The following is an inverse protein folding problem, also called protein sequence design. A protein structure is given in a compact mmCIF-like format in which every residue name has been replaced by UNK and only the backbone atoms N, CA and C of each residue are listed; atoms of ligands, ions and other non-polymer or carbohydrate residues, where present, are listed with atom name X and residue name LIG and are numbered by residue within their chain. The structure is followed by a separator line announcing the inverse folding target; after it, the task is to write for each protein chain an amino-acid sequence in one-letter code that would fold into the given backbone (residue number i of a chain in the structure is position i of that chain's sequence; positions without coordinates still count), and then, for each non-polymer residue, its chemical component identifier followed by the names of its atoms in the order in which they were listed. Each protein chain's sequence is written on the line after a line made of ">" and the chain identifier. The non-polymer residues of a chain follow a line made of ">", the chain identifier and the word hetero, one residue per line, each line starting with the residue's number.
data_IF_084797982749
#
_entry.id   IF_084797982749
#
_cell.length_a   1.000
_cell.length_b   1.000
_cell.length_c   1.000
_cell.angle_alpha   90.00
_cell.angle_beta   90.00
_cell.angle_gamma   90.00
#
_symmetry.space_group_name_H-M   'P 1'
#
loop_
_entity.id
_entity.type
_entity.pdbx_description
1 polymer ?
#
# COMPACT_ATOMS: atom_id res chain seq x y z
N UNK A 1 11.22 -2.56 -8.85
CA UNK A 1 10.07 -3.33 -9.03
C UNK A 1 9.72 -3.91 -7.85
N UNK A 2 8.32 -3.40 -7.93
CA UNK A 2 7.44 -3.93 -6.99
C UNK A 2 7.14 -5.40 -7.03
N UNK A 3 7.04 -5.90 -7.90
CA UNK A 3 7.12 -7.65 -8.49
C UNK A 3 8.10 -8.29 -7.69
N UNK A 4 9.59 -7.83 -7.99
CA UNK A 4 10.63 -8.09 -7.22
C UNK A 4 10.64 -8.02 -5.82
N UNK A 5 10.06 -7.41 -5.32
CA UNK A 5 9.59 -6.97 -3.69
C UNK A 5 9.03 -7.97 -3.52
N UNK A 6 8.14 -8.44 -3.88
CA UNK A 6 6.88 -9.19 -3.40
C UNK A 6 7.47 -10.32 -3.45
N UNK A 7 8.09 -10.93 -4.67
CA UNK A 7 9.05 -12.35 -4.59
C UNK A 7 9.72 -12.32 -3.87
N UNK A 8 10.43 -11.61 -3.47
CA UNK A 8 11.93 -11.88 -1.88
C UNK A 8 10.63 -12.23 -0.96
N UNK A 9 10.27 -10.66 -0.74
CA UNK A 9 9.39 -11.23 0.71
C UNK A 9 8.59 -12.63 0.84
N UNK A 10 8.02 -13.04 -0.33
CA UNK A 10 7.33 -14.85 -0.25
C UNK A 10 7.95 -15.46 -0.24
N UNK A 11 9.48 -15.60 -0.70
CA UNK A 11 10.19 -16.92 -0.64
C UNK A 11 11.37 -16.60 0.52
N UNK A 12 11.82 -15.40 1.20
CA UNK A 12 12.39 -15.31 2.32
C UNK A 12 11.83 -15.46 3.46
N UNK A 13 10.24 -15.12 3.74
CA UNK A 13 9.52 -15.77 4.92
C UNK A 13 9.66 -17.21 5.30
N UNK A 14 9.53 -18.51 4.34
CA UNK A 14 9.30 -19.41 4.80
C UNK A 14 10.17 -20.15 4.96
N UNK A 15 11.51 -19.77 4.60
CA UNK A 15 13.20 -20.24 4.50
C UNK A 15 13.45 -19.56 6.06
N UNK A 16 13.06 -18.46 6.45
CA UNK A 16 13.26 -17.72 7.86
C UNK A 16 13.00 -18.84 9.02
N UNK A 17 11.67 -18.98 8.45
CA UNK A 17 10.76 -19.81 9.89
C UNK A 17 11.48 -21.53 9.59
N UNK A 18 11.80 -21.96 8.93
CA UNK A 18 12.68 -23.10 8.70
C UNK A 18 14.05 -23.29 9.41
N UNK A 19 14.65 -22.01 9.02
CA UNK A 19 15.99 -22.18 9.60
C UNK A 19 15.76 -21.61 11.55
N UNK A 20 14.90 -20.78 11.74
CA UNK A 20 14.26 -20.78 12.92
C UNK A 20 14.05 -22.40 13.81
N UNK A 21 12.98 -23.25 12.85
CA UNK A 21 12.72 -24.43 13.25
C UNK A 21 13.87 -25.48 13.54
N UNK A 22 15.19 -25.27 12.69
CA UNK A 22 16.49 -25.97 12.62
C UNK A 22 17.62 -25.49 13.91
N UNK A 23 17.05 -24.18 14.20
CA UNK A 23 17.97 -23.69 15.47
C UNK A 23 17.22 -24.29 17.11
N UNK A 24 16.14 -23.89 16.68
CA UNK A 24 15.03 -24.63 18.04
C UNK A 24 14.76 -25.36 18.48
N UNK A 25 15.27 -26.68 17.66
CA UNK A 25 15.10 -28.18 17.24
C UNK A 25 15.58 -28.63 18.17
N UNK A 26 15.21 -29.24 19.57
CA UNK A 26 16.41 -29.92 20.39
C UNK A 26 16.28 -31.30 20.36
N UNK A 27 17.15 -31.95 19.87
CA UNK A 27 17.60 -33.47 20.16
C UNK A 27 16.66 -33.91 21.06
N UNK A 28 16.09 -34.71 20.48
CA UNK A 28 15.59 -35.70 21.74
C UNK A 28 16.46 -36.65 22.23
N UNK A 29 16.78 -36.48 23.78
CA UNK A 29 17.37 -37.63 24.77
C UNK A 29 17.06 -37.87 25.66
N UNK A 30 17.55 -39.19 25.68
CA UNK A 30 17.02 -40.88 26.52
C UNK A 30 18.31 -40.61 27.56
N UNK A 31 17.84 -40.87 28.96
CA UNK A 31 18.21 -41.52 30.27
C UNK A 31 19.20 -42.47 30.11
N UNK A 32 20.25 -42.48 30.34
CA UNK A 32 21.00 -43.21 30.69
C UNK A 32 20.64 -45.21 31.76
N UNK A 33 20.50 -46.40 31.55
CA UNK A 33 20.19 -46.90 32.40
C UNK A 33 20.72 -47.02 33.40
N UNK A 34 21.97 -47.01 33.39
CA UNK A 34 23.45 -47.06 34.11
C UNK A 34 23.43 -46.11 35.06
N UNK A 35 23.73 -45.54 35.10
CA UNK A 35 23.87 -44.05 35.67
C UNK A 35 22.63 -42.32 35.22
N UNK A 36 21.74 -42.94 34.94
CA UNK A 36 20.81 -41.63 34.68
C UNK A 36 21.06 -40.54 34.39
N UNK A 37 22.41 -40.44 33.12
CA UNK A 37 22.68 -39.18 32.31
C UNK A 37 21.83 -39.46 31.40
N UNK A 38 21.42 -38.26 31.25
CA UNK A 38 21.00 -37.96 29.65
C UNK A 38 22.14 -37.81 28.57
N UNK A 39 21.29 -38.42 27.33
CA UNK A 39 22.32 -39.35 26.25
C UNK A 39 22.08 -39.38 25.10
N UNK A 40 21.89 -39.03 23.72
CA UNK A 40 21.53 -38.95 22.63
C UNK A 40 21.02 -40.04 22.19
N UNK A 41 19.61 -40.19 21.78
CA UNK A 41 19.46 -41.63 21.17
C UNK A 41 20.01 -42.17 20.13
N UNK A 42 21.21 -41.55 19.81
CA UNK A 42 22.00 -42.19 18.65
C UNK A 42 23.40 -42.96 19.25
N UNK A 43 22.92 -42.65 20.60
CA UNK A 43 24.86 -43.05 21.50
C UNK A 43 24.29 -44.55 21.66
N UNK A 44 25.60 -45.31 21.09
CA UNK A 44 26.03 -46.43 21.57
C UNK A 44 26.74 -46.93 22.62
N UNK A 45 27.02 -45.68 23.06
CA UNK A 45 27.89 -45.70 24.62
C UNK A 45 27.68 -44.65 25.30
N UNK A 46 27.32 -44.64 26.83
CA UNK A 46 26.84 -43.62 27.50
C UNK A 46 28.40 -42.26 27.79
N UNK A 47 28.45 -41.40 27.61
CA UNK A 47 29.50 -40.20 27.61
C UNK A 47 29.98 -40.15 28.93
N UNK A 48 29.45 -40.57 30.02
CA UNK A 48 29.70 -40.25 31.11
C UNK A 48 29.78 -41.79 32.11
N UNK A 49 29.31 -42.58 31.98
CA UNK A 49 29.38 -43.93 32.68
C UNK A 49 30.25 -45.16 31.79
N UNK A 50 30.26 -44.90 30.25
CA UNK A 50 30.85 -46.01 29.18
C UNK A 50 30.08 -47.00 28.95
N UNK A 51 29.01 -47.38 29.43
CA UNK A 51 28.28 -48.29 29.22
C UNK A 51 27.89 -48.18 27.77
N UNK A 52 27.59 -49.52 27.42
CA UNK A 52 27.12 -49.80 26.00
C UNK A 52 25.54 -49.75 26.01
N UNK A 53 25.21 -48.51 25.31
CA UNK A 53 23.51 -48.61 24.74
C UNK A 53 22.76 -50.03 24.02
N UNK A 54 22.66 -50.75 24.49
CA UNK A 54 21.85 -51.79 23.43
C UNK A 54 20.13 -50.63 22.80
N UNK A 55 20.85 -50.01 21.58
CA UNK A 55 20.17 -49.15 20.66
C UNK A 55 19.00 -50.60 20.52
N UNK A 56 17.21 -50.79 21.40
CA UNK A 56 16.45 -51.34 20.84
C UNK A 56 16.16 -50.63 20.06
N UNK A 57 16.30 -50.57 18.28
CA UNK A 57 15.82 -50.18 17.27
C UNK A 57 14.45 -50.42 17.23
N UNK A 58 13.94 -50.02 18.45
CA UNK A 58 12.47 -49.99 19.05
C UNK A 58 11.31 -49.06 17.28
N UNK A 59 11.49 -49.32 16.73
CA UNK A 59 10.49 -48.57 15.99
C UNK A 59 9.27 -48.46 16.05
N UNK A 60 9.10 -49.12 17.43
CA UNK A 60 7.71 -49.55 18.21
C UNK A 60 7.23 -47.71 19.38
N UNK A 61 8.30 -46.91 19.36
CA UNK A 61 8.04 -45.43 19.76
C UNK A 61 7.50 -44.50 18.84
N UNK A 62 6.85 -45.03 17.84
CA UNK A 62 6.09 -43.65 17.69
C UNK A 62 5.01 -44.19 18.68
N UNK A 63 4.61 -44.06 19.82
CA UNK A 63 3.57 -43.94 20.42
C UNK A 63 2.49 -43.21 19.69
N UNK A 64 1.72 -43.08 19.24
CA UNK A 64 0.81 -43.02 18.50
C UNK A 64 -0.05 -41.57 19.65
N UNK A 65 1.12 -40.79 19.40
CA UNK A 65 0.50 -39.41 19.84
C UNK A 65 -0.43 -39.21 18.73
N UNK A 66 -1.64 -39.37 19.34
CA UNK A 66 -2.85 -38.97 18.89
C UNK A 66 -2.66 -37.43 18.10
N UNK A 67 -2.79 -37.50 17.19
CA UNK A 67 -2.38 -36.21 16.09
C UNK A 67 -3.46 -34.59 16.49
N UNK A 68 -3.01 -34.33 18.03
CA UNK A 68 -4.55 -33.89 19.00
C UNK A 68 -3.77 -31.67 17.99
N UNK A 69 -2.97 -32.37 17.02
CA UNK A 69 -2.84 -31.15 16.16
C UNK A 69 -3.00 -31.31 14.44
N UNK A 70 -3.89 -32.44 13.86
CA UNK A 70 -4.42 -32.80 12.87
C UNK A 70 -5.79 -31.19 12.73
N UNK A 71 -6.42 -30.76 13.45
CA UNK A 71 -7.01 -29.72 13.48
C UNK A 71 -6.60 -28.57 13.27
N UNK A 72 -5.28 -28.41 13.67
CA UNK A 72 -4.75 -27.57 13.80
C UNK A 72 -3.71 -27.27 12.41
N UNK A 73 -3.62 -28.60 11.83
CA UNK A 73 -2.73 -28.87 10.58
C UNK A 73 -3.60 -28.35 9.07
N UNK A 74 -4.84 -28.91 9.66
CA UNK A 74 -6.05 -28.41 8.98
C UNK A 74 -6.17 -26.90 8.39
N UNK A 75 -6.67 -26.39 10.05
CA UNK A 75 -6.57 -24.81 9.37
C UNK A 75 -5.13 -24.35 9.48
N UNK A 76 -4.01 -24.51 9.42
CA UNK A 76 -3.02 -24.27 8.90
C UNK A 76 -3.06 -24.39 7.15
N UNK A 77 -3.54 -25.15 6.60
CA UNK A 77 -3.81 -25.00 5.06
C UNK A 77 -4.56 -24.49 4.13
N UNK A 78 -5.95 -24.57 5.37
CA UNK A 78 -7.32 -23.69 4.83
C UNK A 78 -6.63 -22.38 4.91
N UNK A 79 -6.09 -21.68 6.11
CA UNK A 79 -5.35 -20.33 5.75
C UNK A 79 -4.39 -20.09 5.11
N UNK A 80 -3.44 -21.03 4.51
CA UNK A 80 -2.49 -20.66 3.65
C UNK A 80 -3.34 -20.66 1.97
N UNK A 81 -4.10 -21.88 1.85
CA UNK A 81 -5.04 -21.39 0.53
C UNK A 81 -5.75 -20.07 0.93
N UNK A 82 -6.21 -19.53 1.75
CA UNK A 82 -7.42 -18.04 1.77
C UNK A 82 -5.98 -17.16 1.17
N UNK A 83 -4.98 -17.13 1.89
CA UNK A 83 -3.95 -16.32 1.90
C UNK A 83 -3.95 -16.06 0.20
N UNK A 84 -3.20 -17.39 -0.31
CA UNK A 84 -3.07 -17.57 -1.85
C UNK A 84 -4.28 -17.15 -2.77
N UNK A 85 -5.53 -17.60 -2.53
CA UNK A 85 -6.46 -16.82 -3.15
C UNK A 85 -6.55 -15.08 -2.99
N UNK A 86 -6.56 -14.96 -2.23
CA UNK A 86 -6.42 -13.32 -1.67
C UNK A 86 -5.34 -12.34 -2.17
N UNK A 87 -4.30 -13.02 -2.52
CA UNK A 87 -3.25 -12.89 -3.04
C UNK A 87 -3.18 -12.69 -4.66
N UNK A 88 -4.01 -13.96 -5.51
CA UNK A 88 -4.04 -13.72 -6.62
C UNK A 88 -5.28 -12.90 -6.91
N UNK A 89 -6.17 -12.85 -6.26
CA UNK A 89 -7.87 -11.98 -6.37
C UNK A 89 -6.72 -10.50 -6.60
N UNK A 90 -5.95 -10.32 -5.69
CA UNK A 90 -5.24 -8.80 -5.68
C UNK A 90 -3.69 -8.64 -6.72
N UNK A 91 -3.34 -9.71 -7.26
CA UNK A 91 -2.79 -9.63 -8.28
C UNK A 91 -3.71 -9.03 -9.33
N UNK A 92 -4.96 -10.01 -9.85
CA UNK A 92 -5.45 -9.95 -10.83
C UNK A 92 -6.12 -8.25 -10.98
N UNK A 93 -6.47 -8.12 -9.78
CA UNK A 93 -7.09 -6.62 -9.45
C UNK A 93 -6.08 -5.48 -9.82
N UNK A 94 -4.66 -5.28 -9.79
CA UNK A 94 -3.60 -4.87 -10.15
C UNK A 94 -3.56 -4.90 -11.54
N UNK A 95 -3.41 -5.95 -12.20
CA UNK A 95 -2.89 -6.33 -13.18
C UNK A 95 -4.15 -5.55 -14.60
N UNK A 96 -5.37 -6.14 -13.93
CA UNK A 96 -6.66 -5.43 -15.11
C UNK A 96 -6.82 -4.60 -14.65
N UNK A 97 -6.00 -3.37 -14.57
CA UNK A 97 -5.90 -1.84 -14.64
C UNK A 97 -7.47 -1.65 -13.92
N UNK A 98 -8.53 -1.98 -13.84
CA UNK A 98 -10.13 -1.65 -13.74
C UNK A 98 -10.24 -1.18 -12.35
N UNK A 99 -9.52 -1.18 -11.16
CA UNK A 99 -9.73 -0.65 -9.84
C UNK A 99 -8.55 0.79 -9.69
N UNK A 100 -7.89 1.16 -10.51
CA UNK A 100 -7.28 2.39 -10.60
C UNK A 100 -7.76 3.65 -12.04
N UNK A 101 -8.97 4.05 -11.37
CA UNK A 101 -9.10 5.15 -12.34
C UNK A 101 -8.07 6.15 -12.19
N UNK A 102 -7.35 6.61 -13.31
CA UNK A 102 -5.98 7.49 -13.65
C UNK A 102 -6.92 8.78 -14.83
N UNK A 103 -8.40 8.52 -14.78
CA UNK A 103 -8.79 9.93 -15.67
C UNK A 103 -9.10 10.95 -14.83
N UNK A 104 -8.31 11.81 -15.21
CA UNK A 104 -8.58 13.17 -14.73
C UNK A 104 -9.79 14.06 -14.86
N UNK A 105 -10.90 13.23 -16.12
CA UNK A 105 -11.94 14.05 -16.83
C UNK A 105 -13.01 13.03 -16.27
N UNK A 106 -12.89 12.28 -15.32
CA UNK A 106 -14.07 11.35 -14.71
C UNK A 106 -14.20 11.77 -13.27
N UNK A 107 -16.04 11.18 -13.32
CA UNK A 107 -16.85 12.15 -12.47
C UNK A 107 -16.17 10.95 -10.86
N UNK A 108 -15.47 10.16 -11.15
CA UNK A 108 -14.73 9.05 -9.90
C UNK A 108 -14.20 9.80 -9.86
N UNK A 109 -13.63 8.99 -8.62
CA UNK A 109 -12.18 8.87 -7.44
C UNK A 109 -11.42 9.09 -7.84
N UNK A 110 -10.13 9.69 -8.58
CA UNK A 110 -8.68 10.09 -9.54
C UNK A 110 -8.13 9.10 -8.47
N UNK A 111 -6.91 7.99 -8.71
CA UNK A 111 -5.73 8.00 -8.34
C UNK A 111 -4.75 8.27 -8.28
N UNK A 112 -3.76 8.71 -7.89
CA UNK A 112 -2.70 9.07 -8.34
C UNK A 112 -1.79 7.67 -7.67
N UNK A 113 -0.01 7.68 -9.05
CA UNK A 113 0.32 6.72 -8.94
C UNK A 113 1.61 7.54 -8.23
N UNK A 114 1.75 8.65 -8.22
CA UNK A 114 3.04 9.37 -7.80
C UNK A 114 3.04 10.20 -6.71
N UNK A 115 3.88 10.73 -6.25
CA UNK A 115 4.65 11.21 -4.91
C UNK A 115 4.51 12.43 -4.95
N UNK A 116 3.76 12.94 -3.81
CA UNK A 116 4.27 15.08 -3.89
C UNK A 116 5.02 15.39 -2.59
N UNK A 117 5.55 16.31 -2.30
CA UNK A 117 6.54 16.95 -1.44
C UNK A 117 5.88 17.87 -1.14
N UNK A 118 4.85 17.79 0.34
CA UNK A 118 3.67 18.55 0.81
C UNK A 118 4.39 19.50 1.50
N UNK A 119 4.21 20.89 1.67
CA UNK A 119 4.16 21.83 3.10
C UNK A 119 3.07 21.63 3.95
N UNK A 120 1.41 22.12 3.40
CA UNK A 120 0.52 22.17 4.10
C UNK A 120 -0.97 21.74 2.81
N UNK A 121 -1.70 21.17 3.31
CA UNK A 121 -3.26 20.86 1.92
C UNK A 121 -4.33 21.01 3.28
N UNK A 122 -5.09 22.31 3.35
CA UNK A 122 -6.25 22.85 3.69
C UNK A 122 -7.02 22.96 3.37
N UNK A 123 -8.44 22.44 3.98
CA UNK A 123 -9.80 22.81 3.11
C UNK A 123 -10.45 23.50 4.14
N UNK A 124 -10.62 25.06 4.51
CA UNK A 124 -11.52 25.28 5.81
C UNK A 124 -12.48 26.19 5.50
N UNK A 125 -13.49 26.88 5.64
CA UNK A 125 -14.47 27.49 5.42
C UNK A 125 -14.58 27.75 4.18
N UNK A 126 -15.02 26.43 3.24
CA UNK A 126 -15.02 26.62 1.81
C UNK A 126 -13.58 26.69 0.58
N UNK A 127 -12.51 27.51 1.46
CA UNK A 127 -11.27 27.89 1.17
C UNK A 127 -10.24 26.67 0.93
N UNK A 128 -9.77 26.19 -0.22
CA UNK A 128 -8.76 25.35 -0.20
C UNK A 128 -7.23 25.87 -0.82
N UNK A 129 -6.68 25.77 -0.03
CA UNK A 129 -5.18 25.87 0.45
C UNK A 129 -4.20 24.69 0.40
N UNK A 130 -3.27 25.15 -0.67
CA UNK A 130 -1.99 24.38 -0.98
C UNK A 130 -0.83 24.95 -1.22
N UNK A 131 0.27 23.70 -0.26
CA UNK A 131 1.54 24.32 -0.37
C UNK A 131 2.32 22.83 -0.57
N UNK A 132 2.96 23.03 -1.76
CA UNK A 132 4.00 21.95 -2.30
C UNK A 132 5.22 22.82 -2.94
N UNK A 133 6.46 21.47 -2.32
CA UNK A 133 7.80 21.90 -3.03
C UNK A 133 7.78 21.16 -4.32
N UNK A 134 7.27 20.07 -4.70
CA UNK A 134 7.26 19.36 -5.84
C UNK A 134 6.52 18.04 -5.75
N UNK A 135 6.35 17.33 -7.28
CA UNK A 135 5.59 16.19 -7.30
C UNK A 135 5.82 15.45 -8.71
N UNK A 136 5.65 13.97 -8.74
CA UNK A 136 6.21 13.37 -10.09
C UNK A 136 5.22 14.07 -10.97
N UNK A 137 5.65 14.15 -12.07
CA UNK A 137 4.58 14.44 -13.34
C UNK A 137 3.24 13.40 -13.36
N UNK A 138 2.41 14.10 -13.69
CA UNK A 138 1.06 13.47 -13.81
C UNK A 138 0.13 13.71 -12.66
N UNK A 139 0.57 13.97 -11.38
CA UNK A 139 0.02 14.11 -10.01
C UNK A 139 -1.02 15.09 -9.98
N UNK A 140 -2.52 14.37 -9.59
CA UNK A 140 -3.46 15.03 -9.82
C UNK A 140 -3.73 15.50 -8.21
N UNK A 141 -3.69 16.63 -7.92
CA UNK A 141 -4.66 16.95 -6.48
C UNK A 141 -6.17 17.29 -6.81
N UNK A 142 -6.93 16.37 -5.74
CA UNK A 142 -7.99 17.16 -5.91
C UNK A 142 -8.98 17.43 -4.33
N UNK A 143 -9.94 18.03 -4.61
CA UNK A 143 -10.93 18.77 -3.54
C UNK A 143 -11.82 18.91 -4.06
N UNK A 144 -13.05 18.32 -3.29
CA UNK A 144 -14.57 19.01 -3.80
C UNK A 144 -14.94 19.85 -3.27
N UNK A 145 -15.53 20.68 -4.19
CA UNK A 145 -16.19 21.68 -3.26
C UNK A 145 -17.57 22.18 -3.70
N UNK A 146 -18.10 23.10 -3.22
CA UNK A 146 -20.09 22.91 -2.92
C UNK A 146 -20.25 24.26 -4.22
N UNK A 147 -21.14 24.35 -5.04
CA UNK A 147 -21.70 24.96 -5.82
C UNK A 147 -23.23 25.32 -5.37
N UNK A 148 -23.35 26.24 -4.93
CA UNK A 148 -24.94 26.77 -3.99
C UNK A 148 -25.94 27.00 -5.37
N UNK A 149 -25.74 27.98 -6.21
CA UNK A 149 -25.94 29.03 -6.93
C UNK A 149 -24.85 28.68 -8.54
N UNK A 150 -24.97 28.14 -9.32
CA UNK A 150 -24.31 27.74 -10.89
C UNK A 150 -23.90 29.02 -11.48
N UNK A 151 -25.45 29.37 -11.14
CA UNK A 151 -25.93 31.09 -12.01
C UNK A 151 -24.80 32.21 -12.02
N UNK A 152 -25.02 32.24 -10.36
CA UNK A 152 -24.25 33.17 -10.02
C UNK A 152 -23.05 33.58 -9.40
N UNK A 153 -22.24 32.25 -9.18
CA UNK A 153 -21.40 32.30 -8.41
C UNK A 153 -19.59 31.52 -9.38
N UNK A 154 -18.56 32.06 -8.83
CA UNK A 154 -17.31 31.79 -9.70
C UNK A 154 -16.72 31.07 -8.62
N UNK A 155 -16.15 30.35 -9.40
CA UNK A 155 -14.66 29.88 -9.18
C UNK A 155 -13.54 30.90 -9.14
N UNK A 156 -12.48 31.12 -7.96
CA UNK A 156 -11.37 32.17 -7.98
C UNK A 156 -10.36 31.24 -7.62
N UNK A 157 -9.12 31.20 -8.07
CA UNK A 157 -7.56 30.37 -7.93
C UNK A 157 -6.75 31.78 -8.19
N UNK A 158 -5.91 31.56 -6.99
CA UNK A 158 -4.72 32.43 -7.32
C UNK A 158 -3.95 31.54 -6.50
N UNK A 159 -2.85 31.30 -7.70
CA UNK A 159 -2.03 30.22 -8.15
C UNK A 159 -0.60 30.77 -8.44
N UNK A 160 0.61 30.54 -7.60
CA UNK A 160 1.82 31.10 -7.71
C UNK A 160 2.65 29.64 -8.30
N UNK A 161 3.79 29.71 -8.96
CA UNK A 161 4.87 28.77 -9.16
C UNK A 161 6.04 29.76 -9.18
N UNK A 162 6.77 29.14 -8.28
CA UNK A 162 8.74 29.61 -7.87
C UNK A 162 9.34 29.15 -8.53
N UNK A 163 8.86 28.00 -9.43
CA UNK A 163 9.96 27.25 -10.08
C UNK A 163 9.33 26.52 -11.20
N UNK A 164 9.53 27.31 -12.50
CA UNK A 164 8.76 26.53 -13.91
C UNK A 164 9.87 25.71 -14.71
N UNK A 165 10.36 24.66 -14.66
CA UNK A 165 11.24 24.28 -15.92
C UNK A 165 10.90 24.12 -17.15
N UNK A 166 11.61 24.05 -17.92
CA UNK A 166 11.21 24.15 -19.37
C UNK A 166 10.46 23.06 -19.73
N UNK A 167 9.25 23.17 -20.49
CA UNK A 167 8.02 21.80 -20.20
C UNK A 167 7.76 21.51 -18.64
N UNK A 168 7.57 22.36 -18.14
CA UNK A 168 6.64 22.15 -17.00
C UNK A 168 5.05 22.70 -16.92
N UNK A 169 3.88 22.36 -16.62
CA UNK A 169 3.22 22.74 -16.22
C UNK A 169 1.74 22.69 -15.54
N UNK A 170 1.16 22.98 -14.86
CA UNK A 170 0.00 23.31 -13.72
C UNK A 170 -1.19 23.20 -14.58
N UNK A 171 -2.08 22.73 -14.68
CA UNK A 171 -3.55 23.01 -14.98
C UNK A 171 -4.49 22.35 -14.30
N UNK A 172 -5.61 23.32 -14.14
CA UNK A 172 -6.58 23.05 -13.11
C UNK A 172 -7.62 22.71 -13.66
N UNK A 173 -8.48 21.59 -13.18
CA UNK A 173 -9.17 20.78 -13.91
C UNK A 173 -10.90 21.10 -13.14
N UNK A 174 -11.90 21.56 -13.56
CA UNK A 174 -13.22 21.23 -12.92
C UNK A 174 -14.21 20.53 -13.87
N UNK A 175 -14.43 19.11 -12.93
CA UNK A 175 -15.36 18.04 -13.65
C UNK A 175 -16.74 17.87 -12.62
N UNK A 176 -17.52 17.84 -13.08
CA UNK A 176 -18.51 17.55 -12.67
C UNK A 176 -19.98 16.74 -13.58
N UNK A 177 -20.11 15.39 -13.83
CA UNK A 177 -20.85 14.78 -14.31
C UNK A 177 -20.25 14.29 -15.51
N UNK A 178 -20.89 14.86 -16.91
CA UNK A 178 -20.06 15.02 -18.40
C UNK A 178 -18.94 16.27 -18.37
N UNK A 179 -19.54 17.25 -17.69
CA UNK A 179 -18.63 18.61 -17.79
C UNK A 179 -17.39 18.41 -17.18
N UNK A 180 -16.44 18.88 -17.85
CA UNK A 180 -14.76 18.94 -18.21
C UNK A 180 -14.40 20.35 -18.44
N UNK A 181 -13.86 20.84 -17.88
CA UNK A 181 -12.99 21.98 -18.12
C UNK A 181 -11.38 22.23 -17.10
N UNK A 182 -10.52 22.62 -18.41
CA UNK A 182 -9.09 22.57 -18.23
C UNK A 182 -9.00 24.18 -17.98
N UNK A 183 -7.82 24.69 -17.47
CA UNK A 183 -7.15 25.80 -17.28
C UNK A 183 -5.67 25.63 -17.40
N UNK A 184 -4.78 26.70 -17.70
CA UNK A 184 -3.18 26.21 -17.69
C UNK A 184 -3.15 27.51 -16.74
N UNK A 185 -2.40 27.37 -15.65
CA UNK A 185 -2.56 28.02 -14.23
C UNK A 185 -0.85 28.06 -14.06
N UNK A 186 -0.28 27.57 -14.65
CA UNK A 186 1.46 27.79 -14.80
C UNK A 186 1.89 29.32 -14.35
N UNK A 187 1.52 30.18 -15.12
CA UNK A 187 2.08 31.53 -14.70
C UNK A 187 0.97 32.54 -15.01
N UNK A 188 0.07 32.20 -14.43
CA UNK A 188 -1.39 33.59 -13.88
C UNK A 188 -0.71 34.84 -13.51
N UNK A 189 -0.71 35.70 -14.34
CA UNK A 189 -0.06 37.36 -13.81
C UNK A 189 -1.42 37.86 -12.76
N UNK A 190 -2.39 37.52 -12.91
CA UNK A 190 -3.66 37.81 -12.27
C UNK A 190 -4.75 36.52 -11.70
N UNK A 191 -5.28 36.22 -11.02
CA UNK A 191 -5.89 35.00 -10.12
C UNK A 191 -7.09 34.54 -10.98
N UNK A 192 -6.97 33.56 -11.51
CA UNK A 192 -7.96 32.73 -12.09
C UNK A 192 -9.49 32.87 -11.93
N UNK A 193 -10.18 33.44 -12.48
CA UNK A 193 -11.92 34.12 -12.12
C UNK A 193 -12.78 33.04 -13.43
N UNK A 194 -13.50 32.25 -13.10
CA UNK A 194 -14.59 31.48 -13.86
C UNK A 194 -16.01 31.17 -13.45
N UNK A 195 -17.19 31.52 -14.06
CA UNK A 195 -18.03 31.53 -13.92
C UNK A 195 -18.51 30.04 -14.14
N UNK A 196 -19.59 29.94 -13.35
CA UNK A 196 -20.19 28.29 -12.82
C UNK A 196 -21.16 28.01 -13.82
N UNK A 197 -21.39 29.11 -14.37
CA UNK A 197 -22.71 29.26 -15.29
C UNK A 197 -23.41 27.41 -15.97
N UNK A 198 -22.31 27.24 -16.18
CA UNK A 198 -22.14 25.77 -17.25
C UNK A 198 -22.23 24.01 -16.38
N UNK A 199 -22.16 24.54 -14.98
CA UNK A 199 -22.35 23.79 -14.02
C UNK A 199 -23.36 23.60 -12.98
N UNK A 200 -23.89 22.69 -12.91
CA UNK A 200 -25.02 22.22 -11.83
C UNK A 200 -25.04 22.61 -10.45
N UNK A 201 -25.96 22.83 -9.44
CA UNK A 201 -25.46 23.04 -8.27
C UNK A 201 -25.37 21.48 -7.44
N UNK A 202 -24.22 21.64 -6.25
CA UNK A 202 -24.45 21.02 -5.82
C UNK A 202 -22.49 20.60 -5.77
N UNK A 203 -21.93 18.75 -5.69
CA UNK A 203 -20.79 19.10 -5.86
C UNK A 203 -19.42 18.89 -7.04
N UNK A 204 -18.84 20.15 -7.20
CA UNK A 204 -17.90 19.89 -8.29
C UNK A 204 -16.70 19.39 -7.67
N UNK A 205 -15.85 19.03 -8.53
CA UNK A 205 -14.44 18.38 -8.56
C UNK A 205 -13.51 19.29 -8.45
N UNK A 206 -12.97 19.81 -8.11
CA UNK A 206 -11.55 21.22 -8.42
C UNK A 206 -10.12 20.12 -8.16
N UNK A 207 -9.35 20.25 -9.39
CA UNK A 207 -8.21 19.29 -9.70
C UNK A 207 -6.87 20.19 -10.16
N UNK A 208 -5.78 19.53 -9.31
CA UNK A 208 -4.20 20.51 -9.94
C UNK A 208 -3.83 19.49 -10.57
N UNK A 209 -3.24 19.23 -11.90
CA UNK A 209 -2.48 18.56 -12.44
C UNK A 209 -1.77 18.98 -12.43
N UNK A 210 -0.49 18.45 -12.08
CA UNK A 210 0.84 18.79 -11.77
C UNK A 210 1.98 18.16 -12.69
N UNK A 211 3.13 18.83 -13.96
CA UNK A 211 3.47 18.40 -13.71
C UNK A 211 5.23 18.84 -14.06
N UNK A 212 5.95 18.62 -13.33
CA UNK A 212 7.27 19.18 -12.97
C UNK A 212 7.26 20.72 -12.31
N UNK A 213 6.25 21.53 -12.30
CA UNK A 213 6.32 22.89 -11.59
C UNK A 213 6.45 22.49 -9.79
N UNK A 214 7.66 23.19 -9.46
CA UNK A 214 7.98 23.41 -7.96
C UNK A 214 7.27 24.88 -7.27
N UNK A 215 7.65 24.52 -6.02
CA UNK A 215 7.50 25.15 -5.08
C UNK A 215 6.09 26.38 -5.30
N UNK A 216 5.05 25.61 -5.54
CA UNK A 216 3.66 26.05 -5.75
C UNK A 216 3.07 26.52 -4.32
N UNK A 217 2.36 27.61 -4.62
CA UNK A 217 0.58 27.89 -3.17
C UNK A 217 -0.35 28.09 -4.36
N UNK A 218 -1.24 27.78 -3.73
CA UNK A 218 -2.44 28.19 -4.09
C UNK A 218 -3.25 28.71 -2.74
N UNK A 219 -4.68 29.19 -3.38
CA UNK A 219 -6.16 29.50 -2.59
C UNK A 219 -6.92 29.45 -3.98
N UNK A 220 -7.81 28.46 -3.75
CA UNK A 220 -9.00 28.58 -4.98
C UNK A 220 -10.30 28.22 -3.72
N UNK A 221 -10.91 28.53 -4.00
CA UNK A 221 -12.44 29.36 -3.51
C UNK A 221 -13.73 29.58 -4.47
N UNK A 222 -14.94 28.60 -4.42
CA UNK A 222 -16.18 29.17 -5.11
C UNK A 222 -16.79 30.74 -4.22
N UNK A 223 -17.24 31.31 -4.98
CA UNK A 223 -17.97 32.64 -4.15
C UNK A 223 -18.84 33.22 -5.21
#
# INVERSE_FOLDING_TARGET
>A
DPVLWAIVVFIATPFIGLLIYFLRRSEIKATCPACGNQISLKAKYCEECGTHIENKEDNGVMVKQETHHLKFIVAGIISMVLMLVCLTGFIVSAATGNGVNTDITSNDRVWNLGTISMNYDTYLNGVWKLDFRSASDGFVKEQNMMVDDAETQMLHADISCETVPDGASLTLWLVQGDVSKSFDVTNLSDPLEYSLSEFENGKIHVRLQINGVEDTISEIYVK
#
